data_IF_502801916687
#
_entry.id   IF_502801916687
#
_cell.length_a   1.000
_cell.length_b   1.000
_cell.length_c   1.000
_cell.angle_alpha   90.00
_cell.angle_beta   90.00
_cell.angle_gamma   90.00
#
_symmetry.space_group_name_H-M   'P 1'
#
loop_
_entity.id
_entity.type
_entity.pdbx_description
1 polymer ?
#
# COMPACT_ATOMS: atom_id res chain seq x y z
N UNK A 1 -7.43 6.07 10.20
CA UNK A 1 -8.28 4.92 9.14
C UNK A 1 -6.81 5.31 8.26
N UNK A 2 -5.94 4.71 7.39
CA UNK A 2 -5.23 5.60 6.58
C UNK A 2 -4.60 5.12 5.22
N UNK A 3 -4.54 5.14 4.56
CA UNK A 3 -3.77 5.18 2.96
C UNK A 3 -2.62 5.46 2.55
N UNK A 4 -2.37 3.87 1.78
CA UNK A 4 -1.03 4.45 1.24
C UNK A 4 -0.96 4.30 -0.18
N UNK A 5 -0.18 4.97 -1.16
CA UNK A 5 -0.53 5.06 -2.00
C UNK A 5 0.35 4.33 -3.55
N UNK A 6 0.94 3.50 -3.09
CA UNK A 6 1.80 2.21 -4.17
C UNK A 6 1.23 0.82 -3.60
N UNK A 7 0.72 0.83 -4.58
CA UNK A 7 0.29 -0.80 -4.82
C UNK A 7 1.66 -1.51 -5.62
N UNK A 8 2.54 -0.24 -6.09
CA UNK A 8 3.89 -0.81 -6.77
C UNK A 8 4.71 -1.13 -5.71
N UNK A 9 5.43 -2.85 -5.36
CA UNK A 9 6.56 -2.84 -5.16
C UNK A 9 7.45 -2.64 -5.89
N UNK A 10 7.93 -1.41 -5.89
CA UNK A 10 9.29 -1.29 -6.26
C UNK A 10 10.09 -2.36 -5.80
N UNK A 11 10.54 -3.11 -6.56
CA UNK A 11 11.64 -4.50 -6.42
C UNK A 11 12.34 -3.81 -5.83
N UNK A 12 12.72 -4.36 -4.47
CA UNK A 12 14.18 -4.16 -3.98
C UNK A 12 14.78 -5.40 -4.24
N UNK A 13 15.38 -4.44 -5.54
CA UNK A 13 16.48 -5.65 -5.91
C UNK A 13 17.62 -5.59 -5.17
N UNK A 14 17.45 -6.24 -4.22
CA UNK A 14 17.95 -7.57 -2.98
C UNK A 14 19.03 -8.23 -3.62
N UNK A 15 20.32 -8.05 -3.59
CA UNK A 15 21.12 -8.48 -4.29
C UNK A 15 21.04 -10.60 -4.22
N UNK A 16 20.19 -10.88 -5.35
CA UNK A 16 20.48 -12.43 -5.95
C UNK A 16 21.50 -12.07 -6.85
N UNK A 17 21.71 -11.33 -7.06
CA UNK A 17 22.82 -11.32 -8.58
C UNK A 17 24.13 -12.53 -8.51
N UNK A 18 24.24 -13.25 -7.64
CA UNK A 18 25.43 -13.80 -6.95
C UNK A 18 24.99 -15.85 -7.06
N UNK A 19 23.52 -15.92 -6.52
CA UNK A 19 22.81 -17.37 -7.31
C UNK A 19 22.88 -17.83 -8.13
N UNK A 20 22.40 -17.03 -8.85
CA UNK A 20 22.15 -17.47 -10.27
C UNK A 20 22.75 -17.73 -11.30
N UNK A 21 23.94 -18.31 -11.09
CA UNK A 21 24.99 -18.82 -12.21
C UNK A 21 25.61 -20.44 -12.09
N UNK A 22 24.99 -21.61 -11.64
CA UNK A 22 25.13 -23.02 -11.22
C UNK A 22 23.74 -23.55 -10.49
N UNK A 23 22.73 -23.89 -11.91
CA UNK A 23 21.73 -24.57 -11.06
C UNK A 23 20.48 -25.45 -12.54
N UNK A 24 21.55 -25.83 -13.30
CA UNK A 24 21.17 -26.62 -14.63
C UNK A 24 21.61 -27.82 -14.28
N UNK A 25 20.53 -28.72 -13.18
CA UNK A 25 20.92 -30.29 -13.46
C UNK A 25 19.84 -30.96 -12.42
N UNK A 26 19.06 -31.42 -13.14
CA UNK A 26 17.75 -32.47 -12.70
C UNK A 26 18.44 -33.16 -11.83
N UNK A 27 17.51 -33.69 -10.77
CA UNK A 27 17.34 -34.93 -10.20
C UNK A 27 16.40 -34.67 -8.74
N UNK A 28 15.84 -35.78 -8.58
CA UNK A 28 14.42 -35.94 -7.35
C UNK A 28 14.19 -36.13 -6.17
N UNK A 29 13.00 -35.53 -5.43
CA UNK A 29 12.57 -35.39 -3.90
C UNK A 29 13.23 -34.47 -3.29
N UNK A 30 12.30 -33.83 -2.33
CA UNK A 30 10.59 -33.74 -2.16
C UNK A 30 10.12 -32.49 -1.64
N UNK A 31 9.37 -32.11 -1.58
CA UNK A 31 8.18 -31.04 -1.57
C UNK A 31 8.75 -29.76 -2.93
N UNK A 32 8.82 -29.97 -4.18
CA UNK A 32 8.84 -29.58 -5.10
C UNK A 32 7.87 -28.25 -5.09
N UNK A 33 7.75 -27.07 -4.86
CA UNK A 33 7.02 -25.62 -5.49
C UNK A 33 6.95 -26.22 -6.97
N UNK A 34 5.93 -26.13 -7.30
CA UNK A 34 5.64 -26.64 -8.93
C UNK A 34 5.65 -25.49 -9.50
N UNK A 35 7.54 -24.71 -10.04
CA UNK A 35 7.19 -23.71 -10.91
C UNK A 35 6.51 -23.50 -12.37
N UNK A 36 5.82 -22.87 -12.26
CA UNK A 36 5.20 -22.77 -14.02
C UNK A 36 5.64 -22.95 -15.41
N UNK A 37 5.79 -23.13 -16.24
CA UNK A 37 7.05 -22.84 -17.25
C UNK A 37 6.72 -21.31 -18.18
N UNK A 38 7.76 -21.06 -18.36
CA UNK A 38 7.89 -19.30 -18.50
C UNK A 38 7.08 -19.24 -20.24
N UNK A 39 6.78 -17.93 -20.22
CA UNK A 39 6.10 -17.33 -21.77
C UNK A 39 7.09 -17.25 -22.48
N UNK A 40 6.42 -17.72 -23.86
CA UNK A 40 7.75 -17.64 -24.86
C UNK A 40 8.47 -17.04 -25.23
N UNK A 41 7.98 -15.33 -24.98
CA UNK A 41 8.87 -14.11 -25.40
C UNK A 41 8.92 -13.18 -24.21
N UNK A 42 10.49 -12.82 -24.59
CA UNK A 42 11.26 -11.82 -23.81
C UNK A 42 11.97 -11.93 -22.63
N UNK A 43 12.90 -10.89 -22.53
CA UNK A 43 14.42 -11.95 -21.91
C UNK A 43 14.92 -11.14 -20.57
N UNK A 44 13.84 -10.62 -19.77
CA UNK A 44 13.74 -10.48 -18.15
C UNK A 44 12.64 -11.43 -17.45
N UNK A 45 12.85 -12.67 -17.25
CA UNK A 45 11.52 -13.33 -16.60
C UNK A 45 11.52 -13.45 -15.01
N UNK A 46 10.90 -12.52 -14.47
CA UNK A 46 11.31 -12.26 -12.64
C UNK A 46 10.53 -13.08 -12.28
N UNK A 47 10.78 -13.98 -11.21
CA UNK A 47 9.87 -14.87 -10.54
C UNK A 47 9.30 -14.12 -9.26
N UNK A 48 8.41 -14.18 -9.22
CA UNK A 48 7.93 -12.80 -7.89
C UNK A 48 6.50 -13.63 -7.39
N UNK A 49 7.15 -13.87 -5.66
CA UNK A 49 5.77 -13.98 -5.06
C UNK A 49 5.09 -12.85 -4.11
N UNK A 50 4.26 -12.84 -4.49
CA UNK A 50 2.91 -11.68 -4.42
C UNK A 50 2.29 -11.44 -2.52
N UNK A 51 2.00 -10.66 -2.59
CA UNK A 51 1.10 -10.50 -0.83
C UNK A 51 0.16 -11.26 -0.99
N UNK A 52 -0.45 -11.05 -2.29
CA UNK A 52 -2.21 -12.00 -1.63
C UNK A 52 -1.91 -13.39 -2.51
N UNK A 53 -0.88 -14.44 -2.78
CA UNK A 53 -0.62 -15.29 -2.69
C UNK A 53 0.83 -15.65 -2.28
N UNK A 54 0.54 -17.52 -1.75
CA UNK A 54 1.78 -17.98 -1.45
C UNK A 54 2.58 -18.58 -3.06
N UNK A 55 1.97 -18.39 -4.32
CA UNK A 55 2.26 -19.11 -5.45
C UNK A 55 3.33 -17.81 -5.91
N UNK A 56 4.20 -18.81 -6.33
CA UNK A 56 5.28 -18.02 -7.50
C UNK A 56 4.65 -17.52 -8.78
N UNK A 57 4.64 -16.40 -8.97
CA UNK A 57 4.26 -16.37 -10.48
C UNK A 57 5.66 -15.40 -11.81
N UNK A 58 5.35 -15.57 -12.96
CA UNK A 58 6.20 -14.67 -13.89
C UNK A 58 5.43 -13.44 -13.81
N UNK A 59 6.18 -12.29 -13.29
CA UNK A 59 6.18 -11.20 -14.30
C UNK A 59 5.88 -10.11 -12.68
N UNK A 60 5.00 -9.34 -12.53
CA UNK A 60 4.53 -7.97 -11.64
C UNK A 60 3.20 -9.00 -11.28
N UNK A 61 3.34 -8.40 -9.60
CA UNK A 61 1.84 -8.51 -8.69
C UNK A 61 0.67 -8.07 -9.29
N UNK A 62 -0.01 -8.70 -9.50
CA UNK A 62 -1.98 -7.82 -9.73
C UNK A 62 -2.73 -8.59 -8.37
N UNK A 63 -3.42 -7.20 -8.30
CA UNK A 63 -4.21 -7.18 -6.93
C UNK A 63 -5.29 -6.78 -7.63
N UNK A 64 -6.51 -7.32 -6.74
CA UNK A 64 -8.10 -7.28 -6.72
C UNK A 64 -8.37 -6.45 -5.51
N UNK A 65 -9.17 -5.69 -5.54
CA UNK A 65 -10.21 -5.15 -4.40
C UNK A 65 -10.50 -6.43 -3.08
N UNK A 66 -10.10 -5.95 -1.79
CA UNK A 66 -9.73 -6.83 -0.63
C UNK A 66 -8.66 -7.77 -0.52
N UNK A 67 -7.78 -7.85 -1.81
CA UNK A 67 -6.77 -8.28 -1.10
C UNK A 67 -5.33 -7.72 -0.22
N UNK A 68 -4.51 -8.83 0.39
CA UNK A 68 -3.34 -8.02 1.29
C UNK A 68 -2.36 -7.22 -0.15
N UNK A 69 -2.60 -5.60 -0.32
CA UNK A 69 -1.23 -5.61 -1.03
C UNK A 69 -0.15 -5.42 -0.52
N UNK A 70 1.09 -5.11 -1.15
CA UNK A 70 2.65 -5.10 -0.87
C UNK A 70 2.69 -4.06 0.41
N UNK A 71 2.17 -3.44 0.65
CA UNK A 71 2.10 -2.30 1.95
C UNK A 71 1.57 -2.99 3.21
N UNK A 72 0.80 -4.03 2.91
CA UNK A 72 0.16 -4.72 3.87
C UNK A 72 -0.93 -4.24 4.46
N UNK A 73 -1.63 -3.14 3.59
CA UNK A 73 -3.24 -3.35 4.12
C UNK A 73 -4.36 -3.87 3.42
N UNK A 74 -5.32 -3.39 2.87
CA UNK A 74 -6.29 -4.00 2.14
C UNK A 74 -6.65 -2.90 1.10
N UNK A 75 -6.38 -3.81 -0.19
CA UNK A 75 -6.26 -3.06 -1.52
C UNK A 75 -8.22 -2.46 -1.86
N UNK A 76 -8.36 -1.42 -1.75
CA UNK A 76 -9.84 -0.58 -1.91
C UNK A 76 -10.26 0.52 -3.08
N UNK A 77 -8.76 0.51 -4.27
CA UNK A 77 -9.12 1.00 -4.98
C UNK A 77 -7.26 0.04 -6.08
N UNK A 78 -8.05 0.04 -7.31
CA UNK A 78 -7.15 -0.61 -8.29
C UNK A 78 -7.11 0.50 -9.88
N UNK A 79 -6.16 0.43 -10.04
CA UNK A 79 -5.74 0.89 -11.57
C UNK A 79 -5.10 -0.07 -12.49
N UNK A 80 -4.90 0.10 -13.86
CA UNK A 80 -3.60 -0.61 -14.58
C UNK A 80 -4.51 -1.84 -14.74
N UNK A 81 -5.48 -2.46 -14.27
CA UNK A 81 -5.65 -4.05 -14.39
C UNK A 81 -4.60 -4.71 -13.11
N UNK A 82 -5.06 -3.99 -12.00
CA UNK A 82 -4.53 -4.27 -10.56
C UNK A 82 -2.67 -3.97 -10.12
N UNK A 83 -2.44 -3.52 -11.12
CA UNK A 83 -0.66 -2.89 -10.95
C UNK A 83 -0.53 -1.87 -10.56
N UNK A 84 -1.50 -1.18 -10.14
CA UNK A 84 -1.66 0.32 -9.45
C UNK A 84 -3.02 0.34 -8.39
N UNK A 85 -3.07 1.16 -7.13
CA UNK A 85 -4.08 1.64 -6.48
C UNK A 85 -3.32 2.01 -5.30
N UNK A 86 -4.42 1.89 -4.62
CA UNK A 86 -4.32 2.64 -2.93
C UNK A 86 -4.45 1.51 -2.12
N UNK A 87 -4.30 1.18 -0.74
CA UNK A 87 -4.50 0.23 0.13
C UNK A 87 -5.12 0.86 1.41
N UNK A 88 -5.83 0.64 2.18
CA UNK A 88 -6.18 1.28 3.72
C UNK A 88 -5.60 -0.03 4.45
N UNK A 89 -5.05 1.19 5.43
CA UNK A 89 -4.35 -0.05 7.08
C UNK A 89 -5.63 -0.76 7.75
N UNK A 90 -5.01 -1.78 7.97
CA UNK A 90 -5.92 -2.83 8.39
C UNK A 90 -6.44 -3.13 10.07
N UNK A 91 -5.84 -2.13 10.75
CA UNK A 91 -5.81 -1.40 11.78
C UNK A 91 -6.05 -0.11 12.05
N UNK A 92 -7.28 0.69 12.79
CA UNK A 92 -6.75 1.98 12.99
C UNK A 92 -5.85 1.86 13.84
N UNK A 93 -4.91 3.39 13.65
CA UNK A 93 -3.84 3.57 14.37
C UNK A 93 -4.06 4.79 15.40
N UNK A 94 -5.30 5.40 15.57
CA UNK A 94 -5.17 6.66 16.60
C UNK A 94 -6.73 6.10 17.04
N UNK A 95 -6.53 6.53 18.37
CA UNK A 95 -7.91 6.53 19.32
C UNK A 95 -8.38 8.17 19.67
N UNK A 96 -9.21 8.02 18.49
CA UNK A 96 -10.06 9.36 19.14
C UNK A 96 -8.71 10.73 18.77
N UNK A 97 -7.51 10.67 17.64
CA UNK A 97 -7.31 11.92 17.34
C UNK A 97 -7.75 12.89 16.61
N UNK A 98 -7.96 13.98 16.55
CA UNK A 98 -8.36 14.98 16.19
C UNK A 98 -7.91 14.97 14.72
N UNK A 99 -8.33 15.04 13.49
CA UNK A 99 -7.72 15.12 12.39
C UNK A 99 -6.78 16.26 11.86
N UNK A 100 -6.73 17.31 12.24
CA UNK A 100 -6.03 18.68 12.33
C UNK A 100 -5.95 19.48 13.17
N UNK A 101 -5.81 20.28 13.03
CA UNK A 101 -6.10 22.29 13.91
C UNK A 101 -7.55 22.23 13.99
N UNK A 102 -8.23 21.71 14.94
CA UNK A 102 -9.74 22.25 15.14
C UNK A 102 -9.80 23.74 15.41
N UNK A 103 -10.91 23.83 14.50
CA UNK A 103 -11.20 25.52 14.32
C UNK A 103 -10.81 26.32 13.30
N UNK A 104 -9.55 25.29 13.24
CA UNK A 104 -8.79 26.39 11.72
C UNK A 104 -9.07 25.91 10.60
N UNK A 105 -9.39 26.85 9.58
CA UNK A 105 -8.97 26.72 8.31
C UNK A 105 -7.62 26.19 8.07
N UNK A 106 -7.64 25.09 7.06
CA UNK A 106 -6.23 25.28 6.29
C UNK A 106 -6.51 25.46 5.00
N UNK A 107 -6.20 26.50 4.33
CA UNK A 107 -6.15 26.83 3.04
C UNK A 107 -5.24 25.17 2.55
N UNK A 108 -6.00 25.32 1.05
CA UNK A 108 -5.12 23.80 0.51
C UNK A 108 -5.90 22.24 0.90
N UNK A 109 -6.02 22.34 1.95
CA UNK A 109 -6.73 21.02 2.64
C UNK A 109 -8.19 21.22 2.22
N UNK A 110 -8.39 21.15 1.32
CA UNK A 110 -10.31 20.83 0.54
C UNK A 110 -10.24 20.04 -0.56
N UNK A 111 -8.93 19.50 -0.84
CA UNK A 111 -9.59 18.14 -2.10
C UNK A 111 -10.40 17.49 -1.25
N UNK A 112 -10.93 16.92 -2.23
CA UNK A 112 -12.23 16.03 -2.09
C UNK A 112 -12.31 14.21 -3.15
N UNK A 113 -11.70 14.84 -4.56
CA UNK A 113 -11.60 13.90 -5.42
C UNK A 113 -10.87 12.65 -4.74
N UNK A 114 -10.91 11.72 -5.37
CA UNK A 114 -9.81 10.50 -5.23
C UNK A 114 -8.62 11.04 -5.66
N UNK A 115 -7.00 10.57 -5.23
CA UNK A 115 -6.23 11.07 -5.64
C UNK A 115 -5.33 12.64 -4.55
N UNK A 116 -6.58 12.87 -3.75
CA UNK A 116 -6.35 13.98 -3.44
C UNK A 116 -6.39 14.09 -1.44
N UNK A 117 -6.03 12.98 -1.42
CA UNK A 117 -5.88 12.83 0.29
C UNK A 117 -4.44 12.93 0.95
N UNK A 118 -3.20 12.91 -0.13
CA UNK A 118 -1.89 13.01 0.51
C UNK A 118 -1.68 14.50 0.31
N UNK A 119 -1.83 15.06 -0.62
CA UNK A 119 -1.93 16.42 -0.04
C UNK A 119 -2.88 17.09 0.43
N UNK A 120 -3.97 17.11 0.78
CA UNK A 120 -4.79 17.59 1.88
C UNK A 120 -3.98 17.02 3.74
N UNK A 121 -3.27 15.63 3.22
CA UNK A 121 -2.50 15.38 4.56
C UNK A 121 -1.19 15.75 4.75
N UNK A 122 -0.80 16.72 3.40
CA UNK A 122 0.45 17.32 3.84
C UNK A 122 0.41 18.86 3.90
N UNK A 123 -0.59 19.57 3.62
CA UNK A 123 -1.65 20.60 4.26
C UNK A 123 -1.64 20.94 5.59
N UNK A 124 -1.97 19.65 6.15
CA UNK A 124 -2.65 19.57 7.37
C UNK A 124 -1.57 19.44 8.46
N UNK A 125 -0.39 18.73 7.77
CA UNK A 125 0.63 18.71 8.56
C UNK A 125 1.61 20.28 8.56
N UNK A 126 1.65 20.67 7.58
CA UNK A 126 2.44 22.08 7.31
C UNK A 126 2.08 23.01 8.07
N UNK A 127 1.01 23.23 8.98
CA UNK A 127 0.21 24.17 9.49
C UNK A 127 0.16 23.68 11.10
N UNK A 128 0.46 22.42 11.33
CA UNK A 128 0.18 21.58 12.68
C UNK A 128 1.02 22.14 13.57
N UNK A 129 2.39 22.83 13.46
CA UNK A 129 3.57 23.67 14.12
C UNK A 129 2.91 25.07 14.91
N UNK A 130 1.84 25.53 14.54
CA UNK A 130 1.55 26.62 14.63
C UNK A 130 0.29 26.26 15.79
N UNK A 131 -0.42 25.14 15.91
CA UNK A 131 -1.73 24.86 16.71
C UNK A 131 -1.05 23.98 17.82
N UNK A 132 -0.03 23.55 18.23
CA UNK A 132 0.06 23.26 19.01
C UNK A 132 -0.32 21.69 19.63
N UNK A 133 -1.13 21.04 19.24
CA UNK A 133 -1.75 20.00 18.90
C UNK A 133 -1.09 18.72 18.85
N UNK A 134 -0.68 18.25 19.21
CA UNK A 134 -0.18 16.87 19.39
C UNK A 134 -0.66 15.85 18.50
N UNK A 135 0.16 14.95 17.98
CA UNK A 135 -0.51 12.84 18.03
C UNK A 135 -2.16 13.93 17.15
N UNK A 136 -2.03 13.97 16.51
CA UNK A 136 -3.10 14.75 15.18
C UNK A 136 -3.04 13.37 14.18
N UNK A 137 -4.54 13.14 13.78
CA UNK A 137 -4.39 11.85 12.24
C UNK A 137 -3.65 12.13 11.02
N UNK A 138 -3.13 13.37 11.31
CA UNK A 138 -2.11 13.44 9.75
C UNK A 138 -0.97 13.24 10.39
N UNK A 139 -0.42 13.37 11.62
CA UNK A 139 0.78 13.21 12.36
C UNK A 139 1.08 11.88 12.40
N UNK A 140 -0.21 10.75 13.26
CA UNK A 140 -0.15 9.60 13.21
C UNK A 140 -0.12 9.21 11.58
N UNK A 141 -0.55 9.21 10.08
CA UNK A 141 -0.68 8.94 9.25
C UNK A 141 0.86 8.65 8.87
N UNK A 142 1.17 10.19 8.47
CA UNK A 142 2.69 10.25 8.44
C UNK A 142 3.81 9.50 9.20
N UNK A 143 3.61 9.76 10.03
CA UNK A 143 4.40 8.33 11.23
C UNK A 143 4.42 7.17 10.92
N UNK A 144 3.12 6.69 10.17
CA UNK A 144 2.71 5.24 9.58
C UNK A 144 3.63 4.40 9.42
N UNK A 145 4.65 3.35 9.48
CA UNK A 145 5.62 2.34 8.94
C UNK A 145 4.56 1.19 8.65
N UNK A 146 4.05 0.33 7.55
CA UNK A 146 4.41 -1.27 7.46
C UNK A 146 4.68 -1.81 6.45
N UNK A 147 5.35 -2.93 6.68
CA UNK A 147 6.28 -3.30 5.46
C UNK A 147 7.13 -2.56 4.88
N UNK A 148 7.77 -1.51 5.13
CA UNK A 148 8.76 -0.36 4.31
C UNK A 148 8.32 0.26 3.80
N UNK A 149 6.95 0.69 3.68
CA UNK A 149 6.35 1.70 3.19
C UNK A 149 6.13 2.71 4.08
N UNK A 150 6.41 3.91 4.42
CA UNK A 150 6.41 4.91 5.06
C UNK A 150 5.49 6.22 4.36
N UNK A 151 4.31 5.87 3.63
CA UNK A 151 3.91 7.21 2.66
C UNK A 151 2.51 6.60 2.88
N UNK A 152 2.17 7.09 4.10
CA UNK A 152 0.38 6.50 5.09
C UNK A 152 0.13 8.15 4.94
N UNK A 153 -1.14 7.86 4.22
CA UNK A 153 -1.83 9.57 4.31
C UNK A 153 -3.29 9.23 4.71
N UNK A 154 -4.14 10.21 5.06
CA UNK A 154 -5.36 10.46 5.57
C UNK A 154 -6.44 10.64 4.03
N UNK A 155 -7.65 9.76 4.04
CA UNK A 155 -8.28 9.67 3.02
C UNK A 155 -8.80 10.67 2.64
N UNK A 156 -8.97 11.29 1.01
CA UNK A 156 -9.81 12.57 0.89
C UNK A 156 -11.20 12.47 1.10
N UNK A 157 -12.48 12.95 1.16
CA UNK A 157 -13.62 12.23 1.48
C UNK A 157 -14.25 11.53 -0.01
N UNK A 158 -13.83 11.20 -1.28
CA UNK A 158 -14.30 10.58 -1.94
C UNK A 158 -13.56 8.97 -1.70
N UNK A 159 -12.25 9.27 -1.41
CA UNK A 159 -11.42 8.28 -1.21
C UNK A 159 -11.93 7.11 0.37
N UNK A 160 -12.45 8.49 1.35
CA UNK A 160 -13.03 7.30 2.09
C UNK A 160 -14.40 7.08 1.68
N UNK A 161 -14.93 7.35 1.07
CA UNK A 161 -16.52 7.00 0.46
C UNK A 161 -16.24 5.35 -0.27
N UNK A 162 -15.48 5.80 -1.01
CA UNK A 162 -15.05 4.54 -1.63
C UNK A 162 -15.00 3.48 -0.54
N UNK A 163 -13.92 3.58 0.08
CA UNK A 163 -13.12 2.45 0.83
C UNK A 163 -14.35 2.13 1.49
N UNK A 164 -15.32 2.56 2.07
CA UNK A 164 -16.76 2.07 3.04
C UNK A 164 -17.24 1.61 1.59
N UNK A 165 -17.27 1.82 0.71
CA UNK A 165 -18.05 0.83 -0.61
C UNK A 165 -17.72 -0.27 -1.23
N UNK A 166 -16.23 -0.10 -1.08
CA UNK A 166 -15.31 -1.89 -1.36
C UNK A 166 -14.85 -2.43 -0.73
N UNK A 167 -14.76 -1.94 0.71
CA UNK A 167 -14.17 -2.65 1.91
C UNK A 167 -14.85 -2.48 3.11
N UNK A 168 -15.81 -2.27 3.25
CA UNK A 168 -16.76 -1.84 4.08
C UNK A 168 -16.55 -0.84 5.61
N UNK A 169 -17.49 -1.22 6.15
CA UNK A 169 -17.08 -0.17 7.41
C UNK A 169 -15.86 0.44 8.13
N UNK A 170 -14.91 -0.56 7.62
CA UNK A 170 -13.27 0.21 7.98
C UNK A 170 -12.45 -1.03 8.60
N UNK A 171 -10.99 -1.04 9.28
CA UNK A 171 -10.80 -1.80 10.38
C UNK A 171 -11.13 -1.58 11.64
N UNK A 172 -10.86 -3.10 12.44
CA UNK A 172 -11.26 -2.89 13.67
C UNK A 172 -10.48 -1.65 14.33
N UNK A 173 -11.25 -1.10 15.61
CA UNK A 173 -10.47 -0.12 16.45
C UNK A 173 -9.15 -1.14 17.39
N UNK A 174 -8.09 -0.40 17.20
CA UNK A 174 -6.68 -0.62 17.94
C UNK A 174 -6.82 -1.67 19.12
#
# INVERSE_FOLDING_TARGET
MFLSGQLAAEVAADSLSTAIQSAVTMQPQTNAIAIPPPPAEQFQVTLTRCGNSNALQWGPCHYAIGDTGPAGGFVFYVTDAGLHGMEAARKDQGNAASWGCYGILIVGADGISIGTGLQNTLDILNIQTGCNVPNTAGTIANGYTLNGYSDWFLPSRDELNLMYATIGQGAPAP
#
